data_IF_251179278883
#
_entry.id   IF_251179278883
#
_cell.length_a   1.000
_cell.length_b   1.000
_cell.length_c   1.000
_cell.angle_alpha   90.00
_cell.angle_beta   90.00
_cell.angle_gamma   90.00
#
_symmetry.space_group_name_H-M   'P 1'
#
loop_
_entity.id
_entity.type
_entity.pdbx_description
1 polymer ?
#
# COMPACT_ATOMS: atom_id res chain seq x y z
N UNK A 1 7.57 -16.66 -31.94
CA UNK A 1 7.44 -16.28 -31.05
C UNK A 1 7.86 -15.93 -30.67
N UNK A 2 7.63 -15.73 -30.26
CA UNK A 2 7.53 -15.12 -29.82
C UNK A 2 8.22 -14.62 -29.09
N UNK A 3 8.29 -14.37 -28.88
CA UNK A 3 8.87 -14.10 -28.19
C UNK A 3 8.56 -13.67 -27.12
N UNK A 4 9.02 -14.42 -26.36
CA UNK A 4 8.01 -14.18 -26.10
C UNK A 4 8.82 -12.58 -25.04
N UNK A 5 8.28 -11.93 -24.96
CA UNK A 5 8.61 -11.13 -24.11
C UNK A 5 8.67 -11.20 -22.62
N UNK A 6 9.95 -11.62 -21.94
CA UNK A 6 9.22 -11.84 -20.72
C UNK A 6 9.32 -10.76 -20.27
N UNK A 7 8.22 -10.22 -19.97
CA UNK A 7 7.90 -9.40 -18.77
C UNK A 7 7.77 -10.02 -17.74
N UNK A 8 8.78 -9.95 -17.03
CA UNK A 8 8.26 -10.27 -15.59
C UNK A 8 7.38 -9.25 -15.07
N UNK A 9 6.00 -9.12 -14.93
CA UNK A 9 5.52 -8.25 -14.67
C UNK A 9 5.41 -8.61 -12.78
N UNK A 10 5.76 -8.32 -12.01
CA UNK A 10 5.39 -8.73 -10.48
C UNK A 10 4.19 -8.20 -10.01
N UNK A 11 3.28 -9.38 -10.06
CA UNK A 11 2.01 -9.18 -10.02
C UNK A 11 1.98 -8.09 -8.12
N UNK A 12 1.47 -7.24 -8.30
CA UNK A 12 0.93 -6.57 -6.61
C UNK A 12 -0.17 -6.98 -6.25
N UNK A 13 -0.15 -8.07 -5.21
CA UNK A 13 -1.24 -8.41 -4.23
C UNK A 13 -1.20 -7.38 -2.84
N UNK A 14 -2.00 -6.56 -2.61
CA UNK A 14 -1.52 -6.07 -1.70
C UNK A 14 -2.47 -6.27 -0.24
N UNK A 15 -2.18 -6.87 1.05
CA UNK A 15 -2.40 -7.36 1.68
C UNK A 15 -3.74 -6.74 2.33
N UNK A 16 -4.44 -7.49 2.72
CA UNK A 16 -5.95 -6.91 3.47
C UNK A 16 -6.08 -6.74 4.70
N UNK A 17 -5.10 -6.97 5.77
CA UNK A 17 -5.00 -6.42 7.02
C UNK A 17 -3.22 -6.10 7.12
N UNK A 18 -3.52 -5.67 8.12
CA UNK A 18 -2.08 -5.75 9.14
C UNK A 18 -1.87 -5.18 11.00
N UNK A 19 -1.25 -5.70 11.67
CA UNK A 19 -1.14 -5.59 12.82
C UNK A 19 -0.19 -4.99 13.31
N UNK A 20 -0.27 -3.48 13.79
CA UNK A 20 1.04 -2.59 14.05
C UNK A 20 1.36 -2.45 15.84
N UNK A 21 1.02 -3.68 15.67
CA UNK A 21 1.94 -3.76 17.75
C UNK A 21 2.81 -4.05 18.47
N UNK A 22 4.00 -3.60 17.55
CA UNK A 22 5.24 -3.17 17.64
C UNK A 22 6.38 -4.96 18.05
N UNK A 23 5.64 -6.03 17.68
CA UNK A 23 6.00 -7.54 17.89
C UNK A 23 6.92 -7.37 16.76
N UNK A 24 6.90 -6.54 15.55
CA UNK A 24 8.08 -6.63 14.54
C UNK A 24 8.11 -7.80 13.36
N UNK A 25 6.26 -7.93 13.45
CA UNK A 25 5.70 -9.34 12.83
C UNK A 25 4.02 -8.27 12.47
N UNK A 26 4.38 -7.46 10.25
CA UNK A 26 3.51 -7.14 10.11
C UNK A 26 2.83 -6.14 10.91
N UNK A 27 3.74 -4.79 11.54
CA UNK A 27 3.80 -3.90 11.93
C UNK A 27 3.67 -2.62 10.72
N UNK A 28 4.17 -2.98 9.50
CA UNK A 28 3.75 -1.64 8.48
C UNK A 28 3.18 -2.56 7.48
N UNK A 29 1.58 -1.81 6.97
CA UNK A 29 1.31 -2.67 5.64
C UNK A 29 2.19 -2.01 4.40
N UNK A 30 2.81 -3.18 3.71
CA UNK A 30 3.41 -3.12 2.38
C UNK A 30 3.10 -3.58 1.34
N UNK A 31 3.50 -2.96 1.02
CA UNK A 31 3.05 -3.76 -1.23
C UNK A 31 3.77 -4.60 -1.62
N UNK A 32 3.92 -5.79 -1.18
CA UNK A 32 5.24 -6.29 -2.39
C UNK A 32 5.07 -6.26 -3.49
N UNK A 33 6.30 -5.64 -4.59
CA UNK A 33 6.42 -5.62 -5.24
C UNK A 33 6.39 -3.97 -6.07
N UNK A 34 5.69 -3.33 -5.40
CA UNK A 34 5.37 -1.79 -6.10
C UNK A 34 6.77 -1.27 -5.93
N UNK A 35 7.93 -1.33 -4.92
CA UNK A 35 9.31 -0.95 -5.47
C UNK A 35 10.02 -0.82 -6.07
N UNK A 36 9.15 -1.52 -7.42
CA UNK A 36 9.91 -2.46 -8.59
C UNK A 36 9.23 -0.91 -9.58
N UNK A 37 8.23 -0.10 -9.02
CA UNK A 37 7.74 0.81 -9.99
C UNK A 37 8.30 1.97 -9.53
N UNK A 38 9.33 2.93 -10.35
CA UNK A 38 10.18 4.06 -10.08
C UNK A 38 8.91 4.93 -9.87
N UNK A 39 7.56 5.28 -10.57
CA UNK A 39 7.09 6.25 -10.51
C UNK A 39 5.75 5.78 -9.82
N UNK A 40 5.49 5.23 -8.96
CA UNK A 40 4.48 4.67 -8.16
C UNK A 40 4.08 5.63 -6.73
N UNK A 41 2.83 5.73 -6.36
CA UNK A 41 1.98 6.36 -5.87
C UNK A 41 1.33 5.62 -4.77
N UNK A 42 1.21 5.68 -3.52
CA UNK A 42 0.34 4.91 -2.37
C UNK A 42 -0.10 6.22 -1.41
N UNK A 43 -1.38 6.06 -1.42
CA UNK A 43 -2.33 6.95 -0.84
C UNK A 43 -3.45 5.98 -0.22
N UNK A 44 -3.12 6.38 1.34
CA UNK A 44 -4.45 5.54 2.25
C UNK A 44 -5.42 6.46 2.63
N UNK A 45 -6.63 6.46 3.16
CA UNK A 45 -7.81 7.45 3.69
C UNK A 45 -8.38 6.54 4.47
N UNK A 46 -8.99 7.66 5.43
CA UNK A 46 -9.92 6.66 6.62
C UNK A 46 -11.33 6.61 5.54
N UNK A 47 -12.24 6.39 6.30
CA UNK A 47 -13.82 6.37 5.59
C UNK A 47 -14.60 7.34 5.77
N UNK A 48 -13.69 8.99 6.34
CA UNK A 48 -14.20 9.97 5.79
C UNK A 48 -13.66 10.34 4.57
N UNK A 49 -12.71 9.71 3.53
CA UNK A 49 -12.00 9.76 2.92
C UNK A 49 -10.62 11.16 3.14
N UNK A 50 -10.15 11.01 4.24
CA UNK A 50 -9.12 12.04 4.42
C UNK A 50 -7.64 11.04 4.37
N UNK A 51 -6.59 11.69 3.58
CA UNK A 51 -5.96 11.37 3.46
C UNK A 51 -4.85 10.65 5.11
N UNK A 52 -4.37 9.37 5.30
CA UNK A 52 -4.01 9.29 6.19
C UNK A 52 -2.56 8.95 6.44
N UNK A 53 -2.15 9.02 4.78
CA UNK A 53 -0.44 8.20 4.48
C UNK A 53 -0.45 8.67 2.97
N UNK A 54 0.56 8.97 2.70
CA UNK A 54 0.72 9.29 1.12
C UNK A 54 2.56 9.05 0.78
N UNK A 55 2.45 8.43 0.00
CA UNK A 55 3.83 8.35 -0.35
C UNK A 55 4.21 8.16 -1.96
N UNK A 56 5.26 8.94 -2.47
CA UNK A 56 5.72 9.05 -4.07
C UNK A 56 7.10 9.43 -4.21
N UNK A 57 7.99 8.25 -5.19
CA UNK A 57 7.27 7.22 -4.96
C UNK A 57 7.77 6.52 -3.85
N UNK A 58 6.87 4.94 -4.24
CA UNK A 58 6.64 4.11 -2.84
C UNK A 58 7.87 3.57 -2.36
N UNK A 59 8.17 3.92 -1.17
CA UNK A 59 9.36 3.62 -0.64
C UNK A 59 8.96 2.78 0.90
N UNK A 60 8.40 3.29 1.65
CA UNK A 60 7.83 2.75 2.55
C UNK A 60 6.50 2.29 2.95
N UNK A 61 5.89 1.04 3.22
CA UNK A 61 4.78 1.20 3.78
C UNK A 61 3.98 1.95 5.00
N UNK A 62 2.89 1.63 5.17
CA UNK A 62 2.03 2.39 6.01
C UNK A 62 1.97 2.11 7.87
N UNK A 63 2.55 2.71 8.67
CA UNK A 63 3.01 2.37 10.23
C UNK A 63 1.34 2.29 11.25
N UNK A 64 0.33 2.53 10.34
CA UNK A 64 -1.08 2.80 11.19
C UNK A 64 -0.77 3.99 11.83
N UNK A 65 -0.19 4.94 11.43
CA UNK A 65 -0.18 6.18 12.31
C UNK A 65 -0.68 7.53 11.52
N UNK A 66 -1.26 8.36 12.07
CA UNK A 66 -1.43 10.03 11.24
C UNK A 66 -0.23 10.84 12.48
N UNK A 67 0.05 11.82 11.76
CA UNK A 67 1.18 12.72 12.28
C UNK A 67 1.47 12.27 13.58
N UNK A 68 2.09 11.11 13.60
CA UNK A 68 2.74 10.53 15.10
C UNK A 68 1.95 9.45 15.61
N UNK A 69 0.66 9.52 15.44
CA UNK A 69 -0.30 8.96 16.71
C UNK A 69 -0.55 8.32 15.90
N UNK A 70 -1.04 6.78 16.42
CA UNK A 70 -1.68 6.09 15.99
C UNK A 70 -3.07 6.16 15.84
N UNK A 71 -3.77 5.54 14.73
CA UNK A 71 -5.28 5.82 14.66
C UNK A 71 -5.68 4.02 15.00
N UNK A 72 -6.81 4.30 14.99
CA UNK A 72 -8.05 3.12 15.59
C UNK A 72 -7.72 2.00 14.84
N UNK A 73 -8.24 1.27 15.25
CA UNK A 73 -8.51 -0.45 14.58
C UNK A 73 -9.71 -0.44 13.44
N UNK A 74 -9.71 -0.71 12.32
CA UNK A 74 -10.63 -0.40 11.30
C UNK A 74 -10.33 -1.11 9.83
N UNK A 75 -11.21 -0.29 8.95
CA UNK A 75 -11.32 -0.15 8.18
C UNK A 75 -10.66 1.29 7.32
N UNK A 76 -9.24 1.30 6.47
CA UNK A 76 -8.70 1.87 6.33
C UNK A 76 -8.91 1.71 3.91
N UNK A 77 -8.49 2.68 3.36
CA UNK A 77 -8.79 2.39 1.84
C UNK A 77 -7.35 2.65 1.83
N UNK A 78 -7.14 2.16 0.43
CA UNK A 78 -5.99 2.44 -0.57
C UNK A 78 -5.87 2.60 -1.89
N UNK A 79 -5.54 3.70 -2.26
CA UNK A 79 -5.62 4.00 -4.31
C UNK A 79 -3.65 3.65 -4.63
N UNK A 80 -3.47 2.75 -5.29
CA UNK A 80 -2.19 2.89 -5.72
C UNK A 80 -1.78 3.18 -7.31
N UNK A 81 -0.95 4.30 -7.68
CA UNK A 81 -0.99 4.31 -8.71
C UNK A 81 0.53 3.92 -8.97
N UNK A 82 0.50 2.64 -10.08
CA UNK A 82 1.55 2.32 -11.00
C UNK A 82 2.68 3.32 -11.11
N UNK A 83 1.79 4.15 -11.98
CA UNK A 83 2.87 5.24 -12.43
C UNK A 83 3.45 4.81 -14.35
N UNK A 84 2.72 3.85 -14.87
CA UNK A 84 3.23 2.91 -15.84
C UNK A 84 2.11 3.17 -16.28
N UNK A 85 0.79 4.06 -16.44
CA UNK A 85 -0.05 3.64 -17.28
C UNK A 85 -1.33 3.04 -17.38
N UNK A 86 -0.82 1.64 -16.14
CA UNK A 86 -2.07 1.04 -16.62
C UNK A 86 -2.89 1.37 -15.42
N UNK A 87 -3.24 2.26 -14.60
CA UNK A 87 -4.76 2.53 -13.77
C UNK A 87 -3.90 2.66 -12.64
N UNK A 88 -5.25 2.43 -11.94
CA UNK A 88 -5.20 2.76 -10.72
C UNK A 88 -6.13 1.46 -10.02
N UNK A 89 -5.08 0.43 -9.07
CA UNK A 89 -5.85 -0.08 -7.78
C UNK A 89 -6.14 0.30 -6.60
N UNK A 90 -6.97 -0.20 -6.04
CA UNK A 90 -7.62 0.39 -4.79
C UNK A 90 -8.28 -0.83 -3.79
N UNK A 91 -8.22 -0.84 -3.05
CA UNK A 91 -9.20 -1.59 -2.07
C UNK A 91 -9.42 -1.18 -0.67
N UNK A 92 -9.59 -2.11 0.54
CA UNK A 92 -9.52 -1.81 1.77
C UNK A 92 -8.74 -2.37 2.75
N UNK A 93 -7.86 -2.01 3.81
CA UNK A 93 -7.84 -2.97 4.38
C UNK A 93 -7.80 -2.87 5.93
N UNK A 94 -7.44 -3.64 6.72
CA UNK A 94 -8.10 -3.98 8.31
C UNK A 94 -6.84 -3.72 9.00
N UNK A 95 -6.78 -2.34 9.84
CA UNK A 95 -6.07 -2.33 10.59
C UNK A 95 -6.73 -2.99 12.46
N UNK A 96 -5.47 -3.94 12.73
CA UNK A 96 -6.19 -4.96 13.79
C UNK A 96 -5.03 -4.36 14.89
N UNK A 97 -5.21 -3.82 16.06
CA UNK A 97 -4.32 -3.78 17.44
C UNK A 97 -4.58 -4.72 18.07
#
# INVERSE_FOLDING_TARGET
MDTVQVRVFISIAPPNSFSPNGDGIHDSWLVPGLETYPFSELSIFNRAGQIMFQVKPYTDGWDGKYKGKEVPSGVYYYIINRGNGEGLLSGSIYLIR
#
